data_IF_239956624899
#
_entry.id   IF_239956624899
#
_cell.length_a   1.000
_cell.length_b   1.000
_cell.length_c   1.000
_cell.angle_alpha   90.00
_cell.angle_beta   90.00
_cell.angle_gamma   90.00
#
_symmetry.space_group_name_H-M   'P 1'
#
loop_
_entity.id
_entity.type
_entity.pdbx_description
1 polymer ?
#
# COMPACT_ATOMS: atom_id res chain seq x y z
N UNK A 1 1.29 9.35 5.35
CA UNK A 1 2.60 8.34 5.22
C UNK A 1 2.60 8.88 4.07
N UNK A 2 4.48 8.58 3.42
CA UNK A 2 4.57 8.34 1.95
C UNK A 2 5.43 7.15 1.83
N UNK A 3 5.16 6.84 0.31
CA UNK A 3 6.40 5.78 -0.18
C UNK A 3 7.19 6.31 -1.55
N UNK A 4 8.36 5.92 -1.59
CA UNK A 4 9.03 6.27 -2.47
C UNK A 4 9.45 5.28 -3.33
N UNK A 5 8.65 4.65 -4.85
CA UNK A 5 9.12 3.68 -5.37
C UNK A 5 10.31 4.00 -6.62
N UNK A 6 11.32 3.53 -6.31
CA UNK A 6 12.63 4.00 -7.57
C UNK A 6 12.95 2.20 -8.35
N UNK A 7 13.20 2.54 -9.56
CA UNK A 7 13.56 1.43 -10.21
C UNK A 7 14.63 2.02 -11.31
N UNK A 8 16.10 2.08 -11.11
CA UNK A 8 16.85 2.85 -11.95
C UNK A 8 16.63 4.60 -11.35
N UNK A 9 16.65 5.29 -12.80
CA UNK A 9 16.56 6.32 -12.91
C UNK A 9 14.55 7.27 -12.63
N UNK A 10 14.18 6.03 -12.67
CA UNK A 10 12.38 6.58 -12.46
C UNK A 10 12.22 6.28 -10.84
N UNK A 11 11.04 7.56 -10.83
CA UNK A 11 10.82 7.50 -9.44
C UNK A 11 9.69 7.62 -9.96
N UNK A 12 8.42 6.82 -7.77
CA UNK A 12 7.02 7.18 -8.16
C UNK A 12 7.16 7.63 -7.11
N UNK A 13 6.39 8.79 -6.10
CA UNK A 13 6.07 8.82 -5.03
C UNK A 13 4.73 9.34 -4.36
N UNK A 14 4.31 8.58 -3.79
CA UNK A 14 2.72 7.96 -3.39
C UNK A 14 2.98 8.83 -2.07
N UNK A 15 1.99 9.57 -1.56
CA UNK A 15 1.39 10.08 -0.07
C UNK A 15 -0.05 9.48 -0.24
N UNK A 16 0.24 9.16 1.22
CA UNK A 16 -0.53 8.26 1.60
C UNK A 16 -2.18 8.87 2.41
N UNK A 17 -3.40 8.85 1.77
CA UNK A 17 -3.80 9.57 2.50
C UNK A 17 -4.56 9.22 4.19
N UNK A 18 -5.11 9.69 4.95
CA UNK A 18 -5.25 9.01 6.42
C UNK A 18 -5.91 7.70 6.85
N UNK A 19 -6.68 7.66 6.17
CA UNK A 19 -7.69 6.71 5.92
C UNK A 19 -7.31 5.61 4.31
N UNK A 20 -6.48 4.46 4.87
CA UNK A 20 -5.93 3.61 3.69
C UNK A 20 -5.73 2.53 4.37
N UNK A 21 -6.04 1.24 3.85
CA UNK A 21 -5.69 0.34 4.33
C UNK A 21 -4.30 -0.50 3.36
N UNK A 22 -3.14 -0.92 4.19
CA UNK A 22 -2.31 -1.45 3.47
C UNK A 22 -2.28 -3.11 3.82
N UNK A 23 -2.26 -3.95 2.91
CA UNK A 23 -1.75 -5.49 2.73
C UNK A 23 -0.33 -5.70 2.52
N UNK A 24 0.18 -6.49 3.43
CA UNK A 24 1.74 -6.98 2.87
C UNK A 24 1.69 -8.47 2.38
N UNK A 25 2.33 -8.78 1.52
CA UNK A 25 2.19 -10.29 1.64
C UNK A 25 3.74 -10.66 0.74
N UNK A 26 4.62 -11.32 1.31
CA UNK A 26 5.66 -12.72 1.42
C UNK A 26 4.99 -13.85 1.16
N UNK A 27 5.49 -14.92 -0.19
CA UNK A 27 6.10 -15.87 -0.21
C UNK A 27 6.80 -16.17 -1.65
N UNK A 28 7.12 -17.55 -0.55
CA UNK A 28 7.89 -18.11 -0.73
C UNK A 28 7.71 -19.56 -1.80
N UNK A 29 8.08 -19.65 -3.32
CA UNK A 29 8.06 -20.71 -3.94
C UNK A 29 8.90 -21.77 -4.52
N UNK A 30 9.27 -22.85 -3.50
CA UNK A 30 10.67 -23.81 -4.23
C UNK A 30 10.39 -24.10 -5.22
N UNK A 31 11.07 -24.27 -6.70
CA UNK A 31 11.03 -24.70 -8.16
C UNK A 31 12.11 -25.02 -8.42
N UNK A 32 11.70 -26.95 -8.49
CA UNK A 32 12.47 -27.95 -8.25
C UNK A 32 13.88 -27.16 -9.45
N UNK A 33 14.03 -26.51 -10.52
CA UNK A 33 14.86 -26.24 -11.67
C UNK A 33 15.39 -24.70 -11.36
N UNK A 34 14.31 -24.24 -10.98
CA UNK A 34 14.73 -22.33 -10.55
C UNK A 34 14.88 -21.82 -9.39
N UNK A 35 15.35 -22.70 -8.10
CA UNK A 35 15.26 -22.30 -6.85
C UNK A 35 14.19 -21.76 -6.42
N UNK A 36 14.22 -20.94 -5.41
CA UNK A 36 12.88 -19.97 -4.42
C UNK A 36 13.27 -19.13 -5.23
N UNK A 37 11.18 -18.75 -5.54
CA UNK A 37 11.23 -17.65 -5.86
C UNK A 37 10.32 -16.81 -5.02
N UNK A 38 10.93 -15.50 -4.57
CA UNK A 38 10.20 -15.03 -4.01
C UNK A 38 9.52 -14.01 -4.18
N UNK A 39 7.97 -13.89 -3.90
CA UNK A 39 7.13 -12.88 -4.31
C UNK A 39 7.06 -11.97 -3.30
N UNK A 40 6.80 -10.52 -3.28
CA UNK A 40 6.84 -9.65 -2.70
C UNK A 40 4.85 -8.90 -3.37
N UNK A 41 4.04 -8.94 -2.62
CA UNK A 41 2.63 -8.13 -2.80
C UNK A 41 2.45 -7.12 -2.06
N UNK A 42 1.83 -5.93 -2.40
CA UNK A 42 1.78 -4.46 -1.83
C UNK A 42 0.52 -4.11 -1.74
N UNK A 43 -0.74 -4.42 -1.69
CA UNK A 43 -2.25 -3.85 -1.96
C UNK A 43 -2.03 -2.66 -0.80
N UNK A 44 -2.65 -1.46 -1.16
CA UNK A 44 -3.00 -0.44 -1.24
C UNK A 44 -4.37 0.38 -1.52
N UNK A 45 -5.19 0.75 -0.07
CA UNK A 45 -6.70 0.53 -0.77
C UNK A 45 -7.30 2.14 0.12
N UNK A 46 -7.66 2.85 -0.72
CA UNK A 46 -8.25 4.11 -0.08
C UNK A 46 -9.79 4.44 -1.45
N UNK A 47 -10.51 4.99 -0.48
CA UNK A 47 -11.72 5.74 -0.87
C UNK A 47 -11.57 7.55 -1.00
N UNK A 48 -11.84 7.90 -2.07
CA UNK A 48 -11.24 9.03 -2.50
C UNK A 48 -12.45 10.22 -1.89
N UNK A 49 -12.29 11.06 -1.10
CA UNK A 49 -13.07 12.26 -0.51
C UNK A 49 -13.95 11.65 0.71
N UNK A 50 -13.21 10.48 1.51
CA UNK A 50 -13.33 10.20 2.87
C UNK A 50 -12.89 10.84 3.78
N UNK A 51 -12.10 11.70 3.55
CA UNK A 51 -11.27 12.98 4.54
C UNK A 51 -12.34 14.19 4.54
N UNK A 52 -13.66 13.73 4.04
CA UNK A 52 -14.46 15.29 4.23
C UNK A 52 -15.66 14.86 4.93
N UNK A 53 -15.56 13.77 6.48
CA UNK A 53 -17.16 13.45 7.00
C UNK A 53 -15.92 13.17 8.60
N UNK A 54 -15.62 14.11 8.85
CA UNK A 54 -15.90 14.09 10.53
C UNK A 54 -16.00 15.61 11.45
N UNK A 55 -16.61 16.39 10.58
CA UNK A 55 -17.72 17.15 11.78
C UNK A 55 -18.75 16.18 12.02
N UNK A 56 -19.23 15.41 12.93
CA UNK A 56 -20.30 14.99 13.37
C UNK A 56 -20.66 15.48 14.94
N UNK A 57 -21.28 16.45 14.52
CA UNK A 57 -21.74 17.78 16.21
C UNK A 57 -22.36 16.33 16.88
N UNK A 58 -21.96 16.05 17.71
CA UNK A 58 -22.30 15.18 18.99
C UNK A 58 -22.76 16.50 19.63
N UNK A 59 -24.35 16.00 19.50
CA UNK A 59 -25.50 17.17 20.73
C UNK A 59 -25.98 16.34 21.44
N UNK A 60 -25.53 16.68 23.03
CA UNK A 60 -26.10 16.06 24.22
C UNK A 60 -27.23 16.95 24.38
#
# INVERSE_FOLDING_TARGET
GSMTLRQNENEVVLDFPQQMTLEIKVEDEVKKRKGTKRELEIELEWYLGADDRQTGVMIE
#
